data_IF_190639002238
#
_entry.id   IF_190639002238
#
_cell.length_a   1.000
_cell.length_b   1.000
_cell.length_c   1.000
_cell.angle_alpha   90.00
_cell.angle_beta   90.00
_cell.angle_gamma   90.00
#
_symmetry.space_group_name_H-M   'P 1'
#
loop_
_entity.id
_entity.type
_entity.pdbx_description
1 polymer ?
#
# COMPACT_ATOMS: atom_id res chain seq x y z
N UNK A 1 -53.24 12.87 53.46
CA UNK A 1 -52.30 11.71 53.63
C UNK A 1 -52.28 10.87 52.54
N UNK A 2 -50.90 11.30 52.34
CA UNK A 2 -50.36 10.50 51.31
C UNK A 2 -48.77 10.54 51.35
N UNK A 3 -48.43 9.13 51.06
CA UNK A 3 -47.41 8.48 50.33
C UNK A 3 -46.99 7.21 50.16
N UNK A 4 -47.44 6.78 49.61
CA UNK A 4 -47.19 5.53 48.31
C UNK A 4 -45.53 5.53 48.35
N UNK A 5 -44.30 4.78 49.02
CA UNK A 5 -42.96 5.05 48.76
C UNK A 5 -42.55 2.93 49.49
N UNK A 6 -43.31 1.99 48.66
CA UNK A 6 -42.91 1.17 48.79
C UNK A 6 -42.73 0.69 47.40
N UNK A 7 -41.54 0.49 46.74
CA UNK A 7 -40.59 -0.49 45.37
C UNK A 7 -40.96 0.96 44.52
N UNK A 8 -39.55 1.69 44.14
CA UNK A 8 -38.64 1.16 43.03
C UNK A 8 -36.97 1.83 43.72
N UNK A 9 -36.44 1.22 44.03
CA UNK A 9 -35.04 1.20 44.11
C UNK A 9 -34.16 -0.02 44.30
N UNK A 10 -34.20 -0.64 43.10
CA UNK A 10 -33.64 -1.63 42.55
C UNK A 10 -32.95 -1.66 40.91
N UNK A 11 -32.19 -0.59 41.03
CA UNK A 11 -31.15 -0.69 39.35
C UNK A 11 -30.88 0.33 38.76
N UNK A 12 -29.35 0.50 39.62
CA UNK A 12 -28.40 1.55 38.63
C UNK A 12 -27.17 1.82 40.07
N UNK A 13 -26.47 0.89 39.43
CA UNK A 13 -24.51 1.11 39.44
C UNK A 13 -24.03 0.17 38.71
N UNK A 14 -23.94 -0.63 37.61
CA UNK A 14 -23.48 -0.97 36.74
C UNK A 14 -22.40 -0.12 36.58
N UNK A 15 -21.11 -0.74 36.91
CA UNK A 15 -19.84 -0.01 36.92
C UNK A 15 -19.55 0.04 35.75
N UNK A 16 -18.67 1.31 35.36
CA UNK A 16 -18.38 1.09 33.51
C UNK A 16 -17.34 0.73 33.21
N UNK A 17 -16.89 -0.25 33.87
CA UNK A 17 -15.92 -1.44 33.37
C UNK A 17 -17.19 -2.84 32.94
N UNK A 18 -17.77 -2.75 34.22
CA UNK A 18 -19.04 -3.78 33.93
C UNK A 18 -19.65 -3.65 32.11
N UNK A 19 -19.39 -2.38 31.93
CA UNK A 19 -20.73 -2.10 30.98
C UNK A 19 -19.03 -2.13 29.54
N UNK A 20 -17.57 -1.49 29.75
CA UNK A 20 -17.12 -2.22 28.92
C UNK A 20 -16.83 -3.46 28.54
N UNK A 21 -16.43 -4.44 29.59
CA UNK A 21 -16.34 -5.89 30.10
C UNK A 21 -17.39 -6.80 28.73
N UNK A 22 -18.42 -5.67 28.96
CA UNK A 22 -19.81 -6.23 28.48
C UNK A 22 -19.81 -5.92 26.86
N UNK A 23 -19.84 -5.06 26.45
CA UNK A 23 -19.15 -4.46 25.13
C UNK A 23 -17.87 -5.12 24.33
N UNK A 24 -17.01 -5.25 25.21
CA UNK A 24 -15.90 -6.58 24.58
C UNK A 24 -16.48 -7.79 24.31
N UNK A 25 -16.77 -8.55 25.49
CA UNK A 25 -17.57 -9.71 24.87
C UNK A 25 -18.31 -9.90 23.79
N UNK A 26 -19.30 -9.21 23.61
CA UNK A 26 -20.26 -8.64 22.66
C UNK A 26 -19.15 -8.30 21.29
N UNK A 27 -18.38 -7.64 21.21
CA UNK A 27 -17.68 -7.65 20.00
C UNK A 27 -16.22 -8.64 19.57
N UNK A 28 -16.25 -9.42 20.58
CA UNK A 28 -15.72 -10.75 20.40
C UNK A 28 -16.84 -12.24 19.91
N UNK A 29 -17.80 -12.20 20.64
CA UNK A 29 -19.33 -12.79 19.97
C UNK A 29 -19.12 -12.58 18.46
N UNK A 30 -19.44 -11.05 18.29
CA UNK A 30 -19.75 -10.69 16.10
C UNK A 30 -18.44 -11.03 15.70
N UNK A 31 -17.14 -10.86 16.22
CA UNK A 31 -15.99 -11.56 15.51
C UNK A 31 -16.30 -12.57 14.89
N UNK A 32 -16.69 -13.14 16.59
CA UNK A 32 -16.69 -15.23 16.27
C UNK A 32 -17.48 -15.61 14.89
N UNK A 33 -18.75 -14.75 15.09
CA UNK A 33 -19.75 -15.27 14.12
C UNK A 33 -19.35 -14.58 13.11
N UNK A 34 -18.73 -14.05 12.58
CA UNK A 34 -18.35 -13.38 11.14
C UNK A 34 -17.56 -14.32 10.90
N UNK A 35 -16.34 -14.69 11.44
CA UNK A 35 -14.89 -15.98 11.25
C UNK A 35 -16.13 -17.20 10.77
N UNK A 36 -16.99 -17.05 11.65
CA UNK A 36 -17.91 -18.68 10.68
C UNK A 36 -18.42 -19.02 10.27
N UNK A 37 -18.95 -17.54 9.82
CA UNK A 37 -19.59 -17.26 8.15
C UNK A 37 -18.93 -17.06 6.99
N UNK A 38 -17.71 -16.53 7.38
CA UNK A 38 -16.89 -16.92 6.30
C UNK A 38 -15.62 -18.35 5.88
N UNK A 39 -15.84 -18.81 7.16
CA UNK A 39 -15.53 -20.39 7.21
C UNK A 39 -16.42 -20.69 6.24
N UNK A 40 -17.92 -20.83 6.59
CA UNK A 40 -18.92 -21.34 5.90
C UNK A 40 -19.06 -21.39 4.80
N UNK A 41 -19.31 -19.81 3.94
CA UNK A 41 -19.20 -18.68 2.52
C UNK A 41 -17.74 -20.02 1.75
N UNK A 42 -16.71 -19.84 2.70
CA UNK A 42 -15.25 -20.78 1.77
C UNK A 42 -15.60 -22.13 1.28
N UNK A 43 -16.03 -23.29 2.70
CA UNK A 43 -16.74 -23.87 2.46
C UNK A 43 -17.65 -24.45 1.20
N UNK A 44 -18.78 -23.64 1.32
CA UNK A 44 -19.70 -23.65 0.16
C UNK A 44 -19.58 -23.44 -0.81
N UNK A 45 -18.49 -22.25 -1.46
CA UNK A 45 -18.27 -21.81 -2.43
C UNK A 45 -16.81 -23.19 -3.14
N UNK A 46 -16.80 -23.92 -2.60
CA UNK A 46 -15.75 -24.78 -2.89
C UNK A 46 -16.70 -26.07 -3.60
N UNK A 47 -17.37 -26.36 -4.40
CA UNK A 47 -17.65 -26.93 -5.51
C UNK A 47 -16.91 -26.52 -7.01
N UNK A 48 -15.90 -26.53 -7.18
CA UNK A 48 -15.19 -26.86 -8.44
C UNK A 48 -13.32 -26.81 -7.83
N UNK A 49 -12.39 -27.43 -8.71
CA UNK A 49 -11.28 -27.56 -8.49
C UNK A 49 -10.26 -28.35 -7.30
N UNK A 50 -10.24 -29.57 -7.48
CA UNK A 50 -9.41 -30.50 -6.63
C UNK A 50 -8.01 -29.99 -6.44
N UNK A 51 -7.86 -29.26 -5.57
CA UNK A 51 -6.25 -28.80 -5.39
C UNK A 51 -5.86 -30.39 -4.44
N UNK A 52 -4.80 -30.70 -4.68
CA UNK A 52 -4.68 -31.81 -3.55
C UNK A 52 -3.56 -31.92 -2.91
N UNK A 53 -4.29 -31.61 -1.47
CA UNK A 53 -2.89 -30.92 -0.43
C UNK A 53 -2.55 -32.80 0.18
N UNK A 54 -1.62 -32.63 -0.12
CA UNK A 54 -1.20 -33.79 0.82
C UNK A 54 -0.02 -32.74 1.97
N UNK A 55 -1.40 -33.02 3.39
CA UNK A 55 -0.62 -32.40 4.46
C UNK A 55 -0.86 -33.61 5.27
N UNK A 56 0.22 -34.37 5.54
CA UNK A 56 0.39 -35.32 7.14
C UNK A 56 0.05 -34.96 8.10
N UNK A 57 -1.01 -34.89 8.75
CA UNK A 57 -1.01 -34.76 10.57
C UNK A 57 -0.10 -35.63 10.66
N UNK A 58 0.12 -34.85 12.09
CA UNK A 58 0.85 -35.71 13.23
C UNK A 58 -0.39 -35.98 14.50
N UNK A 59 -0.39 -37.35 14.37
CA UNK A 59 -1.08 -37.27 15.56
C UNK A 59 -0.72 -37.28 17.03
N UNK A 60 -1.94 -37.17 17.74
CA UNK A 60 -1.24 -37.15 19.32
C UNK A 60 -1.31 -35.84 20.27
N UNK A 61 -2.52 -35.06 21.05
CA UNK A 61 -2.67 -35.09 21.68
C UNK A 61 -2.32 -35.13 23.23
N UNK A 62 -1.53 -35.22 23.59
CA UNK A 62 -2.36 -34.44 25.41
C UNK A 62 -1.16 -33.94 26.35
N UNK A 63 -1.76 -32.14 26.70
CA UNK A 63 -1.93 -32.20 27.91
C UNK A 63 -1.63 -30.42 28.43
N UNK A 64 -2.68 -30.32 29.22
CA UNK A 64 -3.37 -28.57 29.40
C UNK A 64 -1.92 -28.38 30.47
N UNK A 65 -0.96 -27.73 29.72
CA UNK A 65 -0.33 -26.98 30.64
C UNK A 65 -0.53 -25.47 30.50
N UNK A 66 -1.21 -24.53 31.17
CA UNK A 66 -1.09 -23.33 31.07
C UNK A 66 -0.20 -22.70 30.77
N UNK A 67 0.21 -22.43 29.52
CA UNK A 67 1.04 -21.14 29.22
C UNK A 67 1.61 -19.91 29.71
N UNK A 68 1.99 -19.69 31.31
CA UNK A 68 2.43 -18.61 31.58
C UNK A 68 2.59 -17.81 30.46
N UNK A 69 2.63 -16.79 29.99
CA UNK A 69 3.48 -15.31 29.04
C UNK A 69 4.83 -15.76 29.89
N UNK A 70 5.49 -16.06 29.77
CA UNK A 70 7.11 -15.73 30.21
C UNK A 70 7.75 -14.94 28.70
N UNK A 71 7.93 -13.43 29.27
CA UNK A 71 8.77 -12.29 28.46
C UNK A 71 10.16 -13.11 28.18
N UNK A 72 10.31 -14.31 27.37
CA UNK A 72 11.53 -14.56 27.15
C UNK A 72 12.52 -13.02 26.75
N UNK A 73 13.35 -12.49 27.53
CA UNK A 73 14.49 -11.04 27.37
C UNK A 73 15.35 -12.20 26.33
N UNK A 74 14.48 -11.55 24.75
CA UNK A 74 14.95 -12.38 24.00
C UNK A 74 16.73 -11.36 23.35
N UNK A 75 17.96 -12.60 23.27
CA UNK A 75 19.22 -11.62 23.39
C UNK A 75 18.79 -10.45 21.83
N UNK A 76 19.05 -9.57 22.19
CA UNK A 76 19.08 -8.56 21.45
C UNK A 76 19.83 -9.09 20.29
N UNK A 77 19.23 -9.54 19.07
CA UNK A 77 20.06 -9.95 17.88
C UNK A 77 20.78 -8.51 17.66
N UNK A 78 21.96 -8.49 17.44
CA UNK A 78 22.28 -7.00 16.34
C UNK A 78 22.02 -6.99 14.99
N UNK A 79 20.26 -6.34 15.16
CA UNK A 79 20.32 -5.66 14.46
C UNK A 79 21.36 -4.16 14.22
N UNK A 80 21.80 -3.71 13.28
CA UNK A 80 22.72 -2.92 12.99
C UNK A 80 21.90 -1.64 13.32
N UNK A 81 22.42 -1.43 14.49
CA UNK A 81 21.80 0.01 15.38
C UNK A 81 22.64 0.85 14.20
N UNK A 82 21.83 1.22 12.85
CA UNK A 82 22.13 2.29 12.13
C UNK A 82 22.09 3.56 13.03
N UNK A 83 23.57 3.81 13.25
CA UNK A 83 23.61 5.30 13.92
C UNK A 83 22.50 6.41 12.55
N UNK A 84 22.16 7.45 13.51
CA UNK A 84 21.82 8.47 13.23
C UNK A 84 23.27 9.06 12.38
N UNK A 85 23.09 8.73 11.08
CA UNK A 85 24.20 8.61 9.98
C UNK A 85 23.85 9.08 8.67
N UNK A 86 24.43 10.25 8.71
CA UNK A 86 24.36 10.97 7.26
C UNK A 86 22.91 10.79 6.24
N UNK A 87 22.52 12.06 5.62
CA UNK A 87 21.51 12.08 4.48
C UNK A 87 21.74 11.24 3.42
N UNK A 88 21.34 9.85 4.02
CA UNK A 88 21.11 9.28 2.68
C UNK A 88 20.62 9.76 1.48
N UNK A 89 20.79 9.43 0.38
CA UNK A 89 21.24 9.70 -1.32
C UNK A 89 19.19 9.53 -0.62
N UNK A 90 18.29 10.27 -1.37
CA UNK A 90 17.06 9.70 -1.71
C UNK A 90 16.83 8.69 -2.64
N UNK A 91 16.76 7.55 -2.10
CA UNK A 91 16.21 6.65 -3.32
C UNK A 91 15.02 6.01 -3.22
N UNK A 92 14.80 5.17 -4.51
CA UNK A 92 13.81 4.55 -4.45
C UNK A 92 13.45 2.90 -3.92
N UNK A 93 12.56 2.41 -3.79
CA UNK A 93 12.31 0.65 -3.58
C UNK A 93 12.83 0.08 -5.05
N UNK A 94 13.51 -0.99 -4.56
CA UNK A 94 13.44 -1.75 -5.92
C UNK A 94 12.96 -3.23 -5.44
N UNK A 95 12.11 -3.67 -5.50
CA UNK A 95 11.51 -5.20 -5.28
C UNK A 95 12.05 -5.91 -6.41
N UNK A 96 11.89 -7.26 -6.58
CA UNK A 96 11.86 -8.10 -7.38
C UNK A 96 11.17 -7.86 -7.78
N UNK A 97 11.47 -7.64 -9.68
CA UNK A 97 10.74 -7.05 -10.40
C UNK A 97 9.88 -9.04 -11.09
N UNK A 98 8.27 -9.47 -11.05
CA UNK A 98 8.22 -10.17 -12.13
C UNK A 98 8.42 -10.79 -13.27
N UNK A 99 9.25 -11.41 -14.03
CA UNK A 99 8.91 -11.88 -14.94
C UNK A 99 7.70 -12.21 -15.60
N UNK A 100 6.97 -11.31 -16.26
CA UNK A 100 6.09 -11.27 -16.52
C UNK A 100 6.43 -11.55 -18.34
N UNK A 101 5.62 -12.28 -19.09
CA UNK A 101 6.01 -12.89 -20.54
C UNK A 101 5.25 -11.68 -21.38
N UNK A 102 4.96 -10.67 -20.54
CA UNK A 102 3.76 -9.41 -21.55
C UNK A 102 4.93 -8.42 -22.17
N UNK A 103 5.02 -8.48 -23.75
CA UNK A 103 5.79 -7.40 -24.13
C UNK A 103 4.82 -5.76 -24.18
N UNK A 104 3.37 -5.98 -24.07
CA UNK A 104 2.76 -5.00 -24.49
C UNK A 104 1.73 -4.71 -23.03
N UNK A 105 1.74 -3.32 -22.73
CA UNK A 105 -0.08 -3.00 -21.81
C UNK A 105 -0.54 -1.84 -22.29
N UNK A 106 -1.48 -1.81 -22.93
CA UNK A 106 -2.32 -0.30 -23.64
C UNK A 106 -3.14 0.23 -22.43
N UNK A 107 -3.02 1.50 -22.24
CA UNK A 107 -3.52 2.29 -20.57
C UNK A 107 -4.20 3.19 -21.41
N UNK A 108 -5.33 2.49 -21.16
CA UNK A 108 -6.58 3.56 -22.03
C UNK A 108 -7.15 4.03 -20.92
N UNK A 109 -6.70 5.86 -21.54
CA UNK A 109 -7.66 7.04 -20.11
C UNK A 109 -7.42 8.31 -20.01
N UNK A 110 -6.68 9.40 -19.03
CA UNK A 110 -6.34 10.60 -19.62
C UNK A 110 -4.63 9.84 -19.63
N UNK A 111 -4.47 10.36 -20.20
CA UNK A 111 -2.67 10.56 -20.43
C UNK A 111 -1.96 11.94 -19.64
N UNK A 112 -2.40 12.79 -19.17
CA UNK A 112 -2.61 13.94 -18.84
C UNK A 112 -1.93 13.89 -16.96
N UNK A 113 -2.55 12.43 -16.67
CA UNK A 113 -2.57 12.48 -15.57
C UNK A 113 -1.03 12.13 -14.59
N UNK A 114 -0.98 13.46 -13.88
CA UNK A 114 0.24 13.73 -13.07
C UNK A 114 1.16 11.97 -12.86
N UNK A 115 0.38 11.35 -11.88
CA UNK A 115 0.79 10.42 -11.47
C UNK A 115 1.89 9.29 -12.77
N UNK A 116 0.52 9.63 -14.13
CA UNK A 116 1.43 8.32 -15.35
C UNK A 116 2.96 9.15 -15.26
N UNK A 117 3.01 10.16 -15.62
CA UNK A 117 4.02 10.81 -15.92
C UNK A 117 4.65 10.95 -14.96
N UNK A 118 4.96 10.96 -13.72
CA UNK A 118 5.87 10.87 -12.71
C UNK A 118 6.18 9.60 -12.39
N UNK A 119 5.60 8.63 -12.58
CA UNK A 119 5.78 6.85 -12.71
C UNK A 119 6.96 7.01 -13.97
N UNK A 120 6.51 7.31 -14.84
CA UNK A 120 7.36 7.41 -16.06
C UNK A 120 8.79 7.75 -16.07
N UNK A 121 8.87 8.86 -15.56
CA UNK A 121 10.30 9.96 -14.84
C UNK A 121 10.56 8.82 -14.05
N UNK A 122 10.39 8.65 -13.13
CA UNK A 122 11.11 7.55 -11.85
C UNK A 122 11.67 6.06 -12.72
N UNK A 123 11.21 5.63 -13.75
CA UNK A 123 11.57 4.27 -14.24
C UNK A 123 12.15 4.81 -15.58
N UNK A 124 12.62 6.02 -15.63
CA UNK A 124 14.21 6.36 -16.92
C UNK A 124 14.85 5.70 -16.82
N UNK A 125 15.61 5.03 -17.71
CA UNK A 125 17.10 4.29 -17.41
C UNK A 125 16.53 2.34 -16.98
N UNK A 126 14.99 2.32 -17.37
CA UNK A 126 14.91 1.05 -16.38
C UNK A 126 14.22 0.15 -17.63
N UNK A 127 13.89 -1.14 -17.97
CA UNK A 127 13.17 -1.70 -19.22
C UNK A 127 11.89 -1.57 -19.56
N UNK A 128 11.22 -1.07 -19.38
CA UNK A 128 9.80 -0.45 -19.21
C UNK A 128 9.95 1.05 -20.00
N UNK A 129 9.07 0.62 -21.06
CA UNK A 129 9.09 1.93 -22.15
C UNK A 129 7.62 2.42 -21.98
N UNK A 130 7.44 3.59 -21.66
CA UNK A 130 6.25 4.58 -21.29
C UNK A 130 6.25 5.11 -22.80
N UNK A 131 5.15 5.03 -23.54
CA UNK A 131 5.06 5.60 -25.17
C UNK A 131 5.23 6.95 -25.30
N UNK A 132 5.88 7.82 -25.59
CA UNK A 132 5.57 9.19 -25.53
C UNK A 132 5.88 9.45 -24.19
N UNK A 133 6.34 9.22 -22.87
CA UNK A 133 6.55 9.66 -21.70
C UNK A 133 8.08 9.51 -21.22
N UNK A 134 8.91 7.80 -21.38
CA UNK A 134 10.37 8.52 -21.62
C UNK A 134 10.57 7.63 -22.69
N UNK A 135 11.81 7.96 -23.25
CA UNK A 135 12.33 7.81 -24.47
C UNK A 135 13.95 7.43 -24.15
N UNK A 136 14.61 6.70 -24.87
CA UNK A 136 15.88 6.01 -25.04
C UNK A 136 16.15 4.39 -24.92
N UNK A 137 14.77 3.49 -24.58
CA UNK A 137 15.24 2.52 -24.81
C UNK A 137 14.97 1.60 -25.65
N UNK A 138 16.20 1.23 -25.93
CA UNK A 138 16.53 0.72 -27.55
C UNK A 138 15.46 -0.85 -27.47
N UNK A 139 15.98 -1.81 -26.63
CA UNK A 139 14.90 -2.98 -26.53
C UNK A 139 14.05 -3.09 -24.94
N UNK A 140 13.37 -2.24 -25.12
CA UNK A 140 12.14 -2.39 -23.71
C UNK A 140 11.53 -3.97 -23.81
N UNK A 141 11.87 -4.52 -22.24
CA UNK A 141 11.32 -5.80 -21.90
C UNK A 141 9.47 -5.65 -22.10
N UNK A 142 9.06 -4.17 -21.70
CA UNK A 142 7.54 -4.19 -21.82
C UNK A 142 7.43 -2.98 -22.34
N UNK A 143 6.12 -2.50 -22.95
CA UNK A 143 6.09 -1.23 -23.53
C UNK A 143 4.81 -1.07 -23.09
N UNK A 144 4.36 0.16 -22.18
CA UNK A 144 3.22 0.87 -21.71
C UNK A 144 2.80 1.63 -22.65
N UNK A 145 2.09 1.37 -23.82
CA UNK A 145 1.26 2.07 -24.64
C UNK A 145 -0.20 3.08 -24.27
N UNK A 146 0.03 4.59 -24.53
CA UNK A 146 -1.17 5.09 -23.90
C UNK A 146 -2.52 5.56 -25.15
N UNK A 147 -3.28 5.52 -24.84
CA UNK A 147 -4.31 5.51 -25.57
C UNK A 147 -5.23 6.75 -24.84
N UNK A 148 -5.14 7.77 -25.55
CA UNK A 148 -6.31 8.92 -25.54
C UNK A 148 -7.97 7.92 -25.17
N UNK A 149 -8.55 8.34 -24.56
CA UNK A 149 -10.21 7.78 -23.93
C UNK A 149 -10.55 8.63 -25.46
N UNK A 150 -11.48 7.95 -25.83
CA UNK A 150 -12.43 8.89 -26.30
C UNK A 150 -13.99 9.30 -25.76
N UNK A 151 -13.75 8.73 -25.29
CA UNK A 151 -15.14 9.38 -23.91
C UNK A 151 -14.77 9.10 -22.47
N UNK A 152 -14.91 10.12 -21.63
CA UNK A 152 -14.57 10.80 -20.31
C UNK A 152 -14.82 9.88 -19.00
N UNK A 153 -14.77 8.47 -19.40
CA UNK A 153 -15.05 7.80 -18.76
C UNK A 153 -13.83 6.33 -18.40
N UNK A 154 -13.35 6.56 -17.05
CA UNK A 154 -12.76 5.05 -16.39
C UNK A 154 -11.31 4.92 -17.20
N UNK A 155 -10.06 4.83 -16.13
CA UNK A 155 -8.38 4.41 -16.59
C UNK A 155 -8.94 2.71 -16.49
N UNK A 156 -8.71 2.71 -17.68
CA UNK A 156 -8.41 1.15 -18.49
C UNK A 156 -7.14 0.69 -18.73
N UNK A 157 -6.30 -0.58 -17.71
CA UNK A 157 -5.63 -1.45 -18.37
C UNK A 157 -5.55 -2.40 -19.47
N UNK A 158 -5.36 -2.97 -20.43
CA UNK A 158 -5.84 -3.93 -21.69
C UNK A 158 -4.43 -4.70 -21.30
N UNK A 159 -4.14 -6.16 -21.08
CA UNK A 159 -3.22 -6.91 -20.76
C UNK A 159 -3.76 -7.98 -21.82
N UNK A 160 -2.74 -8.79 -23.00
CA UNK A 160 -3.16 -9.60 -23.33
C UNK A 160 -4.87 -9.99 -23.54
N UNK A 161 -5.34 -9.25 -24.20
CA UNK A 161 -6.79 -9.34 -24.14
C UNK A 161 -7.71 -9.19 -23.02
N UNK A 162 -7.07 -9.17 -21.87
CA UNK A 162 -7.97 -9.11 -20.48
C UNK A 162 -7.73 -6.92 -20.19
N UNK A 163 -8.72 -6.89 -19.71
CA UNK A 163 -9.01 -5.38 -19.15
C UNK A 163 -9.55 -5.37 -17.79
N UNK A 164 -8.75 -4.48 -17.09
CA UNK A 164 -8.60 -3.99 -15.56
C UNK A 164 -9.17 -2.27 -15.71
N UNK A 165 -9.63 -2.44 -15.22
CA UNK A 165 -10.13 -1.10 -14.88
C UNK A 165 -10.51 0.00 -13.43
N UNK A 166 -9.48 -0.84 -12.57
CA UNK A 166 -9.70 -0.23 -11.76
C UNK A 166 -8.03 0.37 -10.68
N UNK A 167 -8.28 1.85 -10.43
CA UNK A 167 -7.09 2.43 -10.65
C UNK A 167 -5.94 1.34 -9.69
N UNK A 168 -6.25 1.27 -8.39
CA UNK A 168 -5.17 0.60 -7.58
C UNK A 168 -4.68 -0.57 -8.40
N UNK A 169 -5.77 -1.65 -8.79
CA UNK A 169 -5.38 -2.95 -9.29
C UNK A 169 -4.32 -2.32 -10.98
N UNK A 170 -5.01 -1.35 -11.43
CA UNK A 170 -3.32 -0.75 -12.33
C UNK A 170 -2.43 -0.24 -12.03
N UNK A 171 -2.38 0.54 -10.86
CA UNK A 171 -1.01 0.82 -10.20
C UNK A 171 -0.27 -0.27 -9.71
N UNK A 172 -1.06 -1.64 -9.09
CA UNK A 172 -0.19 -2.79 -8.55
C UNK A 172 0.45 -2.88 -9.69
N UNK A 173 -0.15 -3.47 -10.77
CA UNK A 173 0.59 -4.14 -11.98
C UNK A 173 1.63 -2.90 -12.46
N UNK A 174 1.40 -1.61 -12.48
CA UNK A 174 2.62 -0.94 -12.80
C UNK A 174 3.76 -0.50 -12.08
N UNK A 175 3.49 -0.69 -10.53
CA UNK A 175 3.98 -1.06 -9.46
C UNK A 175 5.38 -2.46 -9.67
N UNK A 176 4.58 -3.29 -9.81
CA UNK A 176 5.76 -4.86 -9.65
C UNK A 176 6.56 -4.75 -11.40
N UNK A 177 5.44 -4.91 -12.35
CA UNK A 177 6.78 -4.37 -13.13
C UNK A 177 7.77 -3.17 -13.36
N UNK A 178 7.54 -1.98 -12.62
CA UNK A 178 9.05 -1.11 -12.30
C UNK A 178 9.68 -1.25 -11.02
N UNK A 179 9.07 -2.29 -10.83
CA UNK A 179 10.09 -2.80 -9.47
C UNK A 179 9.62 -1.54 -7.81
N UNK A 180 8.26 -1.04 -8.04
CA UNK A 180 8.29 -0.15 -6.87
C UNK A 180 6.90 -0.62 -5.95
N UNK A 181 6.33 -1.94 -6.28
CA UNK A 181 5.32 -2.80 -5.76
C UNK A 181 5.81 -3.98 -5.58
N UNK A 182 6.43 -5.03 -4.30
CA UNK A 182 6.43 -5.89 -4.15
C UNK A 182 5.14 -6.94 -4.39
N UNK A 183 5.81 -8.42 -5.19
CA UNK A 183 4.56 -9.29 -5.18
C UNK A 183 4.84 -10.48 -4.59
N UNK A 184 5.99 -10.79 -3.94
CA UNK A 184 6.70 -11.71 -3.12
C UNK A 184 5.78 -12.24 -1.56
N UNK A 185 5.37 -12.91 -1.36
CA UNK A 185 4.78 -13.04 -0.02
C UNK A 185 5.35 -12.72 1.06
N UNK A 186 6.74 -12.35 0.58
CA UNK A 186 7.52 -12.01 2.10
C UNK A 186 7.65 -10.71 2.68
N UNK A 187 6.76 -10.45 1.40
CA UNK A 187 6.30 -8.44 1.96
C UNK A 187 4.98 -7.93 1.98
N UNK A 188 4.35 -9.20 2.31
CA UNK A 188 3.07 -9.20 2.88
C UNK A 188 2.39 -7.76 3.39
N UNK A 189 3.65 -7.62 4.72
CA UNK A 189 3.49 -6.38 5.44
C UNK A 189 3.74 -5.06 4.67
N UNK A 190 4.73 -4.59 3.93
CA UNK A 190 4.47 -3.99 3.12
C UNK A 190 3.43 -3.32 1.92
N UNK A 191 3.50 -4.53 1.30
CA UNK A 191 2.40 -4.50 0.58
C UNK A 191 0.73 -4.20 1.41
N UNK A 192 0.71 -4.66 2.45
CA UNK A 192 -0.47 -3.93 3.44
C UNK A 192 -0.55 -2.48 3.52
N UNK A 193 0.89 -2.13 3.78
CA UNK A 193 0.81 -0.53 4.09
C UNK A 193 1.26 0.42 2.94
N UNK A 194 1.44 -0.48 1.66
CA UNK A 194 1.15 0.82 0.46
C UNK A 194 -0.29 0.57 0.54
N UNK A 195 -1.08 -0.12 0.29
CA UNK A 195 -2.32 -0.55 -0.21
C UNK A 195 -3.52 0.43 0.76
N UNK A 196 -3.24 0.55 2.00
CA UNK A 196 -3.27 1.68 2.91
C UNK A 196 -2.91 2.66 2.43
N UNK A 197 -2.38 3.05 1.49
CA UNK A 197 -1.69 4.49 1.20
C UNK A 197 -2.85 4.75 -0.24
N UNK A 198 -2.63 3.63 -1.16
CA UNK A 198 -3.13 3.27 -2.52
C UNK A 198 -4.89 3.72 -2.53
N UNK A 199 -5.30 3.07 -1.10
CA UNK A 199 -6.82 3.82 -1.04
C UNK A 199 -7.36 5.20 -0.74
N UNK A 200 -6.12 6.15 0.10
CA UNK A 200 -6.18 7.16 0.39
C UNK A 200 -6.13 8.04 -0.80
N UNK A 201 -5.23 7.77 -1.85
CA UNK A 201 -4.82 8.31 -2.56
C UNK A 201 -5.90 8.63 -4.08
N UNK A 202 -6.34 7.09 -4.06
CA UNK A 202 -7.57 6.82 -4.90
C UNK A 202 -8.58 7.56 -4.27
N UNK A 203 -9.12 7.69 -3.00
CA UNK A 203 -9.97 8.29 -2.79
C UNK A 203 -10.14 10.21 -3.24
N UNK A 204 -8.42 10.52 -3.00
CA UNK A 204 -8.75 11.84 -3.40
C UNK A 204 -8.23 11.98 -4.85
N UNK A 205 -8.25 10.85 -5.45
CA UNK A 205 -8.04 11.35 -6.97
C UNK A 205 -9.38 11.55 -7.74
N UNK A 206 -10.41 10.35 -7.15
CA UNK A 206 -12.16 10.33 -7.47
C UNK A 206 -12.91 11.24 -6.55
N UNK A 207 -12.20 12.43 -5.83
CA UNK A 207 -12.80 13.57 -5.18
C UNK A 207 -13.48 12.97 -3.85
N UNK A 208 -13.64 11.77 -3.61
CA UNK A 208 -14.26 11.35 -2.45
C UNK A 208 -13.55 11.77 -0.98
N UNK A 209 -12.56 12.15 -0.80
CA UNK A 209 -11.31 13.03 0.02
C UNK A 209 -10.81 13.99 -0.14
N UNK A 210 -10.95 14.97 0.84
CA UNK A 210 -9.45 16.00 0.67
C UNK A 210 -8.20 15.86 0.49
N UNK A 211 -7.33 16.61 0.16
CA UNK A 211 -6.10 16.33 -0.09
C UNK A 211 -5.76 16.93 1.35
N UNK A 212 -5.91 17.62 1.95
CA UNK A 212 -5.76 18.29 3.35
C UNK A 212 -6.00 17.17 4.14
N UNK A 213 -7.11 16.06 4.31
CA UNK A 213 -7.09 14.73 4.91
C UNK A 213 -5.75 13.56 4.54
N UNK A 214 -5.39 13.59 3.42
CA UNK A 214 -4.47 12.95 3.01
C UNK A 214 -2.81 13.52 3.55
N UNK A 215 -2.87 14.93 3.48
CA UNK A 215 -1.47 15.67 4.22
C UNK A 215 -1.36 15.04 5.93
N UNK A 216 -2.91 15.58 6.19
CA UNK A 216 -2.71 15.01 7.92
C UNK A 216 -2.48 13.33 8.16
N UNK A 217 -2.94 12.62 7.27
CA UNK A 217 -2.53 10.97 7.38
C UNK A 217 -0.76 11.07 7.50
N UNK A 218 -0.50 11.65 5.80
CA UNK A 218 0.74 11.25 5.62
C UNK A 218 1.59 12.08 7.00
N UNK A 219 1.41 13.64 7.46
CA UNK A 219 2.27 14.14 8.52
C UNK A 219 2.48 13.10 9.73
N UNK A 220 1.78 12.22 9.98
CA UNK A 220 1.56 11.30 10.86
C UNK A 220 2.52 10.02 10.60
N UNK A 221 2.60 9.79 9.50
CA UNK A 221 3.25 8.52 9.47
C UNK A 221 4.99 9.01 8.95
N UNK A 222 4.89 10.33 8.36
CA UNK A 222 6.15 10.65 8.42
C UNK A 222 7.05 11.68 9.62
N UNK A 223 6.19 11.42 10.39
CA UNK A 223 6.78 12.05 11.86
C UNK A 223 7.68 11.10 12.31
N UNK A 224 7.52 9.72 11.70
CA UNK A 224 8.23 8.23 12.31
C UNK A 224 9.22 7.95 11.28
N UNK A 225 9.00 8.14 9.93
CA UNK A 225 9.47 7.12 9.07
C UNK A 225 9.80 8.64 7.64
N UNK A 226 10.79 7.88 6.72
CA UNK A 226 11.01 8.89 6.01
C UNK A 226 10.44 8.99 4.32
N UNK A 227 9.83 8.05 4.65
CA UNK A 227 8.76 7.55 3.16
C UNK A 227 7.33 7.38 4.06
N UNK A 228 6.44 7.09 3.21
CA UNK A 228 4.90 6.49 3.67
C UNK A 228 4.49 5.19 4.12
N UNK A 229 5.93 3.98 3.52
CA UNK A 229 5.64 3.35 3.72
C UNK A 229 7.16 3.02 4.96
N UNK A 230 6.69 2.23 6.44
CA UNK A 230 8.08 1.53 6.96
C UNK A 230 8.80 1.16 6.38
N UNK A 231 10.29 1.48 7.01
CA UNK A 231 10.90 0.52 6.89
C UNK A 231 11.74 0.33 5.77
N UNK A 232 11.47 1.02 4.49
CA UNK A 232 11.39 0.80 3.18
C UNK A 232 11.63 2.53 2.62
N UNK A 233 13.31 2.58 1.34
CA UNK A 233 13.29 3.47 0.67
C UNK A 233 11.54 3.80 -0.66
N UNK A 234 11.57 4.98 -0.70
CA UNK A 234 10.71 5.66 -1.78
C UNK A 234 9.90 4.47 -2.89
N UNK A 235 8.30 4.25 -2.28
CA UNK A 235 7.94 3.00 -3.10
C UNK A 235 6.82 3.49 -4.02
N UNK A 236 6.20 2.86 -4.65
CA UNK A 236 5.27 3.07 -5.41
C UNK A 236 3.74 4.23 -4.72
N UNK A 237 3.77 3.64 -3.78
CA UNK A 237 2.88 4.67 -2.72
C UNK A 237 3.11 6.03 -2.84
N UNK A 238 4.81 6.55 -2.42
CA UNK A 238 5.18 7.84 -2.66
C UNK A 238 5.17 8.15 -4.10
N UNK A 239 5.31 8.01 -5.03
CA UNK A 239 5.14 8.68 -6.38
C UNK A 239 3.52 8.49 -6.74
N UNK A 240 2.86 8.19 -6.12
CA UNK A 240 1.56 8.55 -6.90
C UNK A 240 1.03 9.32 -5.34
N UNK A 241 1.21 9.36 -4.06
CA UNK A 241 1.13 10.53 -3.38
C UNK A 241 1.36 12.17 -3.80
N UNK A 242 2.65 11.91 -4.18
CA UNK A 242 3.95 13.45 -4.86
C UNK A 242 2.86 13.59 -6.01
N UNK A 243 2.02 13.21 -6.67
CA UNK A 243 1.70 12.84 -7.90
C UNK A 243 -0.42 13.94 -7.73
N UNK A 244 -0.47 13.25 -6.92
CA UNK A 244 -2.02 14.03 -5.81
C UNK A 244 -2.04 15.43 -5.39
N UNK A 245 -1.16 15.25 -4.14
CA UNK A 245 -1.00 17.10 -3.68
C UNK A 245 -0.69 17.86 -4.71
N UNK A 246 -1.21 18.76 -4.95
CA UNK A 246 -1.25 20.30 -5.36
C UNK A 246 -0.77 20.71 -4.32
N UNK A 247 0.06 21.87 -4.76
CA UNK A 247 0.94 22.88 -4.40
C UNK A 247 0.14 23.73 -3.32
N UNK A 248 -0.36 23.25 -2.04
CA UNK A 248 -1.05 24.23 -1.02
C UNK A 248 -0.09 25.32 -0.49
N UNK A 249 -0.81 26.34 0.04
CA UNK A 249 -0.22 27.41 0.81
C UNK A 249 0.63 27.06 1.56
N UNK A 250 0.38 26.24 2.80
CA UNK A 250 1.28 25.07 3.72
C UNK A 250 0.72 23.94 3.54
N UNK A 251 2.40 23.59 4.31
CA UNK A 251 2.11 21.96 4.76
C UNK A 251 3.11 21.77 5.80
N UNK A 252 2.61 20.88 6.19
CA UNK A 252 3.19 20.33 7.87
C UNK A 252 4.71 20.04 7.59
N UNK A 253 5.82 20.33 8.64
CA UNK A 253 6.96 20.08 8.32
C UNK A 253 7.19 19.51 7.83
N UNK A 254 6.50 17.64 8.22
CA UNK A 254 7.37 16.53 7.77
C UNK A 254 6.97 15.82 6.23
N UNK A 255 5.47 16.75 5.84
CA UNK A 255 5.06 16.71 4.73
C UNK A 255 6.17 17.51 3.83
N UNK A 256 6.15 18.93 3.73
CA UNK A 256 7.36 19.50 3.62
C UNK A 256 8.75 18.67 3.14
N UNK A 257 9.30 18.29 4.32
CA UNK A 257 10.57 17.18 4.21
C UNK A 257 10.68 16.34 3.07
N UNK A 258 9.48 15.74 3.62
CA UNK A 258 9.58 14.45 2.36
C UNK A 258 9.45 14.90 1.11
N UNK A 259 8.78 16.19 0.70
CA UNK A 259 8.03 16.70 -0.89
C UNK A 259 9.52 17.11 -1.41
N UNK A 260 10.51 17.61 -0.40
CA UNK A 260 11.98 17.74 -0.60
C UNK A 260 12.84 16.94 -1.21
N UNK A 261 12.57 15.84 -0.50
CA UNK A 261 13.34 14.27 -0.75
C UNK A 261 12.82 13.96 -1.93
N UNK A 262 11.46 14.08 -2.16
CA UNK A 262 10.57 13.50 -3.95
C UNK A 262 11.22 14.19 -4.62
N UNK A 263 11.33 15.90 -4.60
CA UNK A 263 11.47 16.46 -5.51
C UNK A 263 13.01 16.70 -6.18
N UNK A 264 14.06 15.78 -4.86
CA UNK A 264 15.59 15.83 -5.31
C UNK A 264 15.39 14.32 -5.88
N UNK A 265 14.17 13.11 -5.39
CA UNK A 265 14.37 11.97 -6.67
C UNK A 265 14.37 11.99 -8.16
N UNK A 266 12.78 13.46 -8.45
CA UNK A 266 12.66 13.36 -9.90
C UNK A 266 13.77 14.41 -10.37
N UNK A 267 13.88 15.18 -9.78
CA UNK A 267 15.26 15.96 -10.25
C UNK A 267 16.83 15.34 -10.77
N UNK A 268 17.03 14.16 -9.78
CA UNK A 268 17.66 13.19 -10.20
C UNK A 268 17.83 12.21 -11.53
N UNK A 269 16.38 11.92 -11.93
CA UNK A 269 15.60 11.91 -12.67
C UNK A 269 16.39 11.75 -14.36
N UNK A 270 16.66 13.37 -14.40
CA UNK A 270 17.25 14.35 -15.41
C UNK A 270 18.68 13.68 -15.74
N UNK A 271 19.63 13.51 -14.95
CA UNK A 271 20.86 13.69 -14.92
C UNK A 271 21.83 12.28 -16.32
N UNK A 272 20.90 11.01 -16.17
CA UNK A 272 21.30 9.81 -16.80
C UNK A 272 21.37 10.28 -18.42
N UNK A 273 20.57 11.24 -18.55
CA UNK A 273 20.43 11.00 -20.20
C UNK A 273 21.01 12.52 -20.96
N UNK A 274 22.56 12.60 -20.56
CA UNK A 274 23.65 13.41 -21.38
C UNK A 274 24.98 13.17 -20.57
N UNK A 275 26.23 12.35 -21.23
CA UNK A 275 27.59 12.51 -21.11
C UNK A 275 27.93 11.67 -22.53
N UNK A 276 27.63 12.79 -23.24
CA UNK A 276 28.74 12.28 -24.75
C UNK A 276 29.74 13.87 -24.00
N UNK A 277 30.52 13.11 -23.45
CA UNK A 277 31.71 14.59 -23.47
C UNK A 277 32.76 14.42 -24.79
N UNK A 278 32.27 15.41 -25.77
CA UNK A 278 32.87 15.32 -27.00
C UNK A 278 34.36 16.06 -26.46
N UNK A 279 34.97 15.48 -26.60
CA UNK A 279 36.34 16.04 -26.49
C UNK A 279 37.10 15.92 -27.99
N UNK A 280 37.16 17.11 -28.63
CA UNK A 280 37.78 17.31 -29.66
C UNK A 280 38.00 18.88 -29.79
#
# INVERSE_FOLDING_TARGET
>A
MGNITGGVKFAMEESLREIINRNQLKLVEQLTAFIDHLNKALVNCSSSIKIKTTFKEPKAIPSILQQQFAFKKGKVGTSSKEGIGTCYSPTLAVFKTVKYPISTITLVGDIEELWLKNLAKVTTGTSILFEGLNDGISAPRCTVKLQPSSSNKNFVAEINGTKVSEHISVWKLLGALTSLYPTASEHADICTHMDYWLLLIDDVLLNRSSENNLCRQMSTALSHHDYLVPNVAATLADVLAYSVLRKQSYYANNVELWLLRMDKLFCRCNRTSNFVVGLT
#
